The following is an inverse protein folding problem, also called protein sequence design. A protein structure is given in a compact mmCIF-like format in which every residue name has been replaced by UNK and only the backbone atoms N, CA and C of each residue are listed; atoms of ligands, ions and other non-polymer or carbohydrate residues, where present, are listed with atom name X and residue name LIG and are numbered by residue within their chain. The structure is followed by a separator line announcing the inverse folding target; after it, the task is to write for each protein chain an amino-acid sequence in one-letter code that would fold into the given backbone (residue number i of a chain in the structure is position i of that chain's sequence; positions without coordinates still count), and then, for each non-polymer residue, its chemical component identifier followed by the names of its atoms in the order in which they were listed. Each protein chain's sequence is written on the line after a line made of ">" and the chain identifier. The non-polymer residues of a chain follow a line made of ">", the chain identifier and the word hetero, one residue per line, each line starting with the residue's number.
data_IF_533959283990
#
_entry.id   IF_533959283990
#
_cell.length_a   1.000
_cell.length_b   1.000
_cell.length_c   1.000
_cell.angle_alpha   90.00
_cell.angle_beta   90.00
_cell.angle_gamma   90.00
#
_symmetry.space_group_name_H-M   'P 1'
#
loop_
_entity.id
_entity.type
_entity.pdbx_description
1 polymer ?
#
# COMPACT_ATOMS: atom_id res chain seq x y z
N UNK A 1 10.57 8.08 -32.48
CA UNK A 1 10.36 7.67 -31.35
C UNK A 1 10.87 8.18 -30.18
N UNK A 2 12.60 8.41 -30.18
CA UNK A 2 13.35 9.37 -29.15
C UNK A 2 12.96 10.84 -28.80
N UNK A 3 12.79 11.54 -29.93
CA UNK A 3 12.39 12.78 -29.89
C UNK A 3 11.19 13.36 -29.24
N UNK A 4 9.71 12.64 -28.94
CA UNK A 4 8.60 13.12 -28.36
C UNK A 4 8.73 12.43 -26.91
N UNK A 5 9.21 11.72 -26.63
CA UNK A 5 9.95 11.28 -25.03
C UNK A 5 10.79 11.93 -24.45
N UNK A 6 11.58 12.63 -25.16
CA UNK A 6 12.93 13.61 -25.20
C UNK A 6 12.02 14.89 -24.48
N UNK A 7 11.03 15.16 -25.12
CA UNK A 7 11.06 16.58 -24.98
C UNK A 7 9.38 16.54 -23.68
N UNK A 8 9.45 15.56 -22.99
CA UNK A 8 8.11 15.47 -22.12
C UNK A 8 8.56 15.67 -20.91
N UNK A 9 8.04 15.97 -19.51
CA UNK A 9 8.33 16.35 -18.06
C UNK A 9 7.75 15.53 -17.58
N UNK A 10 8.41 15.19 -15.97
CA UNK A 10 7.23 14.86 -15.13
C UNK A 10 6.21 15.11 -14.97
N UNK A 11 6.13 15.93 -14.66
CA UNK A 11 5.00 17.54 -14.52
C UNK A 11 4.02 17.03 -15.18
N UNK A 12 3.87 16.52 -16.82
CA UNK A 12 2.99 15.98 -17.29
C UNK A 12 2.43 14.74 -16.61
N UNK A 13 2.69 14.02 -15.93
CA UNK A 13 2.30 12.72 -15.20
C UNK A 13 2.13 13.05 -13.77
N UNK A 14 2.37 13.94 -13.33
CA UNK A 14 1.26 14.81 -11.91
C UNK A 14 0.13 14.95 -11.85
N UNK A 15 -0.39 15.51 -13.19
CA UNK A 15 -1.67 16.13 -13.22
C UNK A 15 -3.20 14.82 -12.29
N UNK A 16 -3.43 15.13 -11.18
CA UNK A 16 -4.97 14.57 -10.98
C UNK A 16 -4.29 14.17 -10.07
N UNK A 17 -2.85 13.51 -9.63
CA UNK A 17 -2.29 13.14 -8.51
C UNK A 17 -2.90 13.38 -7.10
N UNK A 18 -3.27 12.37 -6.45
CA UNK A 18 -3.36 13.14 -4.82
C UNK A 18 -2.15 13.72 -3.84
N UNK A 19 -2.46 14.39 -3.31
CA UNK A 19 -0.81 15.36 -2.58
C UNK A 19 -0.70 14.28 -1.76
N UNK A 20 1.05 13.94 -1.21
CA UNK A 20 1.26 13.07 -0.54
C UNK A 20 1.07 13.83 1.15
N UNK A 21 0.58 12.58 1.79
CA UNK A 21 0.26 12.42 3.09
C UNK A 21 1.27 12.07 3.91
N UNK A 22 1.44 12.91 4.95
CA UNK A 22 3.10 12.99 5.79
C UNK A 22 2.59 12.68 7.52
N UNK A 23 3.86 11.76 7.60
CA UNK A 23 4.29 11.89 8.79
C UNK A 23 5.48 12.00 9.27
N UNK A 24 5.52 12.37 10.37
CA UNK A 24 7.05 12.56 10.71
C UNK A 24 8.08 11.69 10.99
N UNK A 25 9.31 11.44 10.63
CA UNK A 25 10.31 10.63 11.47
C UNK A 25 9.80 10.07 12.45
N UNK A 26 9.69 10.65 14.06
CA UNK A 26 9.05 10.60 15.01
C UNK A 26 8.43 9.71 15.42
N UNK A 27 6.98 10.12 14.50
CA UNK A 27 6.19 8.59 14.58
C UNK A 27 6.49 7.79 14.86
N UNK A 28 5.22 7.10 15.54
CA UNK A 28 5.22 5.23 15.94
C UNK A 28 4.80 4.42 14.75
N UNK A 29 5.21 3.30 14.85
CA UNK A 29 4.03 2.05 13.73
C UNK A 29 2.63 2.20 14.13
N UNK A 30 2.15 2.36 15.19
CA UNK A 30 0.90 2.45 15.71
C UNK A 30 0.37 3.95 14.96
N UNK A 31 0.80 5.25 14.87
CA UNK A 31 0.41 6.51 14.23
C UNK A 31 0.46 6.00 12.79
N UNK A 32 1.56 5.31 11.86
CA UNK A 32 1.32 4.81 10.92
C UNK A 32 0.32 4.06 10.78
N UNK A 33 0.23 2.72 11.71
CA UNK A 33 -1.21 2.12 10.85
C UNK A 33 -2.81 2.56 11.14
N UNK A 34 -2.66 3.59 12.08
CA UNK A 34 -3.88 4.61 12.34
C UNK A 34 -4.16 5.94 11.33
N UNK A 35 -3.17 6.40 10.78
CA UNK A 35 -2.99 7.01 9.47
C UNK A 35 -3.74 5.99 8.38
N UNK A 36 -3.14 4.87 8.28
CA UNK A 36 -3.26 4.07 6.97
C UNK A 36 -5.02 3.70 6.79
N UNK A 37 -5.44 3.46 8.16
CA UNK A 37 -6.38 2.91 8.35
C UNK A 37 -7.75 4.25 8.08
N UNK A 38 -7.75 4.98 8.50
CA UNK A 38 -8.37 6.45 8.29
C UNK A 38 -8.37 6.96 6.69
N UNK A 39 -7.42 6.33 5.84
CA UNK A 39 -6.99 6.97 5.21
C UNK A 39 -7.53 6.27 3.99
N UNK A 40 -7.88 6.34 2.90
CA UNK A 40 -8.04 5.57 1.32
C UNK A 40 -6.79 5.52 0.65
N UNK A 41 -5.22 5.85 1.26
CA UNK A 41 -4.28 5.50 0.69
C UNK A 41 -3.51 4.04 0.85
N UNK A 42 -2.86 3.76 0.31
CA UNK A 42 -2.24 2.22 -0.15
C UNK A 42 -0.78 2.43 0.98
N UNK A 43 -0.49 3.91 1.36
CA UNK A 43 0.87 3.99 1.51
C UNK A 43 1.06 5.45 2.21
N UNK A 44 1.84 5.79 3.32
CA UNK A 44 1.95 7.07 3.64
C UNK A 44 3.64 7.16 3.54
N UNK A 45 3.79 8.48 3.27
CA UNK A 45 5.02 8.80 3.36
C UNK A 45 5.42 9.42 4.47
N UNK A 46 6.91 9.54 4.62
CA UNK A 46 7.51 10.03 5.85
C UNK A 46 8.81 11.35 5.07
N UNK A 47 8.45 12.00 6.56
CA UNK A 47 9.51 13.52 6.02
C UNK A 47 10.67 13.57 7.41
N UNK A 48 11.77 14.08 7.29
CA UNK A 48 12.81 14.60 8.22
C UNK A 48 12.21 15.69 8.76
N UNK A 49 11.08 16.28 8.57
CA UNK A 49 11.03 17.82 9.14
C UNK A 49 9.49 17.48 9.99
N UNK A 50 9.07 17.84 11.11
CA UNK A 50 8.05 17.89 11.91
C UNK A 50 6.59 19.49 11.69
N UNK A 51 5.99 19.06 10.78
CA UNK A 51 5.05 20.18 10.75
C UNK A 51 3.81 20.49 11.65
N UNK A 52 3.97 19.65 12.39
CA UNK A 52 2.94 19.75 13.56
C UNK A 52 3.07 20.85 14.32
N UNK A 53 3.83 21.46 14.77
CA UNK A 53 3.97 23.20 15.60
C UNK A 53 4.86 23.82 15.01
N UNK A 54 4.29 24.91 14.06
CA UNK A 54 5.65 26.18 14.32
C UNK A 54 4.49 27.20 14.79
N UNK A 55 5.13 27.44 16.08
CA UNK A 55 4.46 28.26 17.15
C UNK A 55 5.39 29.57 15.85
N UNK A 56 5.04 30.72 16.64
CA UNK A 56 5.20 32.07 15.54
C UNK A 56 6.43 32.23 16.14
N UNK A 57 6.91 31.68 17.08
CA UNK A 57 8.40 32.10 18.40
C UNK A 57 10.02 31.74 17.26
N UNK A 58 9.84 31.00 16.58
CA UNK A 58 11.13 29.82 16.06
C UNK A 58 11.31 30.49 14.66
N UNK A 59 11.04 31.59 14.23
CA UNK A 59 11.51 32.44 12.87
C UNK A 59 12.99 32.98 13.06
N UNK A 60 13.94 32.88 14.04
CA UNK A 60 15.51 33.19 13.82
C UNK A 60 15.98 32.26 13.06
N UNK A 61 15.89 30.46 13.66
CA UNK A 61 16.44 29.88 13.53
C UNK A 61 15.98 28.80 12.24
N UNK A 62 14.68 28.83 12.05
CA UNK A 62 14.17 27.89 11.10
C UNK A 62 14.85 28.59 9.63
N UNK A 63 15.66 29.34 9.21
CA UNK A 63 15.70 29.59 7.67
C UNK A 63 16.85 28.60 7.27
N UNK A 64 17.71 27.98 8.24
CA UNK A 64 18.67 26.91 7.81
C UNK A 64 17.62 25.39 7.70
N UNK A 65 16.75 24.78 8.70
CA UNK A 65 15.78 23.92 9.06
C UNK A 65 14.75 23.52 7.92
N UNK A 66 14.42 25.09 6.77
CA UNK A 66 13.63 24.93 5.62
C UNK A 66 14.09 24.44 4.89
N UNK A 67 15.26 24.15 4.57
CA UNK A 67 15.71 23.79 3.47
C UNK A 67 15.95 22.14 3.07
N UNK A 68 16.15 21.25 3.92
CA UNK A 68 16.17 19.79 3.73
C UNK A 68 14.96 19.09 4.41
N UNK A 69 13.77 19.47 4.27
CA UNK A 69 12.29 18.79 4.53
C UNK A 69 12.27 17.76 2.70
N UNK A 70 12.34 16.62 3.78
CA UNK A 70 12.43 15.31 2.37
C UNK A 70 11.74 14.28 3.00
N UNK A 71 11.20 13.82 1.73
CA UNK A 71 10.62 12.49 1.94
C UNK A 71 11.65 11.34 1.88
N UNK A 72 12.09 11.14 3.31
CA UNK A 72 12.60 9.90 3.41
C UNK A 72 12.22 8.08 3.06
N UNK A 73 10.78 8.49 2.64
CA UNK A 73 10.30 6.80 2.63
C UNK A 73 8.92 6.65 2.25
N UNK A 74 8.32 5.93 2.32
CA UNK A 74 6.85 5.60 2.49
C UNK A 74 6.68 3.92 2.92
N UNK A 75 5.81 4.14 3.89
CA UNK A 75 5.07 2.53 4.68
C UNK A 75 3.89 2.28 4.17
N UNK A 76 2.96 1.07 4.11
CA UNK A 76 1.97 0.23 3.35
C UNK A 76 1.87 -0.57 4.90
N UNK A 77 0.71 -0.95 4.51
CA UNK A 77 0.03 -2.10 5.78
C UNK A 77 1.14 -2.67 5.81
N UNK A 78 1.16 -3.74 4.43
CA UNK A 78 2.16 -5.10 4.33
C UNK A 78 3.49 -4.90 5.46
N UNK A 79 4.04 -3.52 5.04
CA UNK A 79 5.55 -3.57 6.01
C UNK A 79 5.07 -3.22 7.50
N UNK A 80 3.39 -3.16 7.87
CA UNK A 80 3.58 -3.36 9.09
C UNK A 80 3.18 -4.64 9.52
N UNK A 81 2.42 -5.21 8.81
CA UNK A 81 2.02 -6.73 8.90
C UNK A 81 3.21 -7.59 9.25
N UNK A 82 4.75 -7.74 8.30
CA UNK A 82 5.33 -8.07 7.92
C UNK A 82 6.28 -7.81 9.82
N UNK A 83 6.37 -6.35 10.19
CA UNK A 83 6.78 -6.39 11.30
C UNK A 83 6.56 -6.97 12.54
N UNK A 84 4.93 -6.79 12.44
CA UNK A 84 4.44 -7.62 13.55
C UNK A 84 4.64 -9.21 13.46
N UNK A 85 4.68 -9.94 12.50
CA UNK A 85 4.95 -11.07 12.28
C UNK A 85 6.10 -11.35 12.87
N UNK A 86 6.76 -10.80 13.26
CA UNK A 86 8.16 -11.04 13.88
C UNK A 86 7.92 -11.62 15.15
N UNK A 87 9.00 -12.90 15.43
CA UNK A 87 8.42 -13.62 16.89
C UNK A 87 8.58 -12.25 17.98
N UNK A 88 9.14 -11.80 18.58
CA UNK A 88 9.81 -10.77 19.45
C UNK A 88 8.15 -9.94 19.28
N UNK A 89 7.77 -9.42 18.47
CA UNK A 89 6.76 -8.29 18.20
C UNK A 89 5.36 -9.17 18.43
N UNK A 90 5.48 -9.80 17.67
CA UNK A 90 4.15 -11.13 17.76
C UNK A 90 3.36 -11.91 19.02
N UNK A 91 4.64 -11.44 19.97
CA UNK A 91 4.55 -11.87 21.47
C UNK A 91 3.94 -10.84 22.22
N UNK A 92 4.19 -9.73 21.55
CA UNK A 92 3.28 -8.20 22.47
C UNK A 92 3.14 -7.35 21.06
N UNK A 93 2.19 -7.17 20.90
CA UNK A 93 2.11 -6.43 19.16
C UNK A 93 2.16 -4.78 20.15
N UNK A 94 1.34 -4.81 20.94
CA UNK A 94 0.77 -3.40 21.86
C UNK A 94 2.43 -2.60 22.05
N UNK A 95 3.28 -3.00 22.30
CA UNK A 95 4.31 -2.73 22.25
C UNK A 95 5.21 -2.26 20.94
N UNK A 96 5.22 -3.37 20.03
CA UNK A 96 5.93 -3.27 18.96
C UNK A 96 5.43 -2.05 17.96
N UNK A 97 3.90 -1.73 18.15
CA UNK A 97 3.57 -0.68 17.93
C UNK A 97 4.30 1.02 18.03
N UNK A 98 4.47 0.77 19.59
CA UNK A 98 4.83 2.05 19.46
C UNK A 98 6.99 2.20 19.13
N UNK A 99 6.99 1.40 18.68
CA UNK A 99 8.40 1.67 17.85
C UNK A 99 8.60 2.84 17.29
N UNK A 100 9.53 3.14 16.84
CA UNK A 100 9.62 4.67 15.52
C UNK A 100 9.51 4.29 14.12
N UNK A 101 8.41 4.39 13.31
CA UNK A 101 8.70 4.00 12.36
C UNK A 101 10.00 3.81 11.06
N UNK A 102 10.47 4.56 11.79
CA UNK A 102 12.38 4.26 11.28
C UNK A 102 12.60 2.98 11.25
N UNK A 103 12.43 1.96 12.16
CA UNK A 103 12.03 0.48 11.93
C UNK A 103 11.70 -0.30 10.76
N UNK A 104 10.94 0.82 9.95
CA UNK A 104 10.08 -0.44 8.50
C UNK A 104 10.65 0.13 7.53
N UNK A 105 11.85 1.44 7.45
CA UNK A 105 12.22 2.20 6.29
C UNK A 105 13.65 1.28 6.14
N UNK A 106 13.69 0.52 4.97
CA UNK A 106 15.04 -0.12 4.87
C UNK A 106 16.51 1.26 4.51
N UNK A 107 17.40 0.54 5.40
CA UNK A 107 18.58 1.71 5.57
C UNK A 107 19.34 1.41 4.10
N UNK A 108 19.03 0.75 3.34
CA UNK A 108 19.99 0.81 1.91
C UNK A 108 18.89 2.40 1.18
N UNK A 109 19.54 3.54 1.30
CA UNK A 109 19.01 4.78 1.46
C UNK A 109 18.93 5.19 -0.24
N UNK A 110 18.58 4.70 -0.93
CA UNK A 110 18.27 4.85 -2.70
C UNK A 110 16.49 4.26 -3.25
N UNK A 111 16.13 3.84 -2.31
CA UNK A 111 14.72 3.93 -2.78
C UNK A 111 13.44 5.13 -3.05
N UNK A 112 14.08 6.03 -2.49
CA UNK A 112 13.25 7.29 -2.43
C UNK A 112 13.86 8.59 -3.31
N UNK A 113 13.53 9.06 -4.48
CA UNK A 113 14.37 10.46 -4.88
C UNK A 113 13.90 11.44 -5.79
N UNK A 114 13.92 12.73 -5.35
CA UNK A 114 13.40 13.65 -5.44
C UNK A 114 13.86 14.20 -6.90
N UNK A 115 13.06 14.79 -7.72
CA UNK A 115 13.01 15.81 -9.08
C UNK A 115 12.20 16.45 -8.80
N UNK A 116 12.14 17.95 -9.95
CA UNK A 116 11.68 19.10 -9.86
C UNK A 116 10.60 19.07 -11.03
N UNK A 117 9.79 18.86 -11.14
CA UNK A 117 8.45 19.38 -11.54
C UNK A 117 9.32 19.19 -13.34
N UNK A 118 9.81 20.09 -13.85
CA UNK A 118 10.31 20.04 -15.22
C UNK A 118 11.77 19.36 -15.69
N UNK A 119 12.36 18.14 -14.44
CA UNK A 119 12.63 17.39 -14.60
C UNK A 119 12.07 16.19 -16.12
N UNK A 120 13.12 15.59 -16.80
CA UNK A 120 12.30 15.27 -18.33
C UNK A 120 12.24 13.47 -17.51
N UNK A 121 11.09 13.28 -18.14
CA UNK A 121 10.59 11.86 -17.88
C UNK A 121 11.76 10.73 -18.43
N UNK A 122 12.76 11.00 -19.48
CA UNK A 122 13.90 9.89 -19.21
C UNK A 122 14.84 9.60 -18.43
N UNK A 123 14.91 10.95 -17.45
CA UNK A 123 15.82 10.38 -16.36
C UNK A 123 15.03 10.13 -15.03
N UNK A 124 13.60 10.19 -15.08
CA UNK A 124 12.67 9.71 -14.18
C UNK A 124 12.67 8.03 -14.02
N UNK A 125 12.44 7.95 -15.60
CA UNK A 125 12.58 6.34 -16.64
C UNK A 125 14.39 5.11 -15.62
N UNK A 126 15.13 6.32 -16.03
CA UNK A 126 16.77 5.68 -15.36
C UNK A 126 16.76 5.41 -14.12
N UNK A 127 16.49 6.81 -13.49
CA UNK A 127 16.29 6.10 -11.72
C UNK A 127 15.24 5.05 -11.58
N UNK A 128 14.09 4.56 -12.03
CA UNK A 128 13.05 3.43 -12.24
C UNK A 128 14.22 2.32 -12.12
N UNK A 129 14.72 2.03 -13.11
CA UNK A 129 15.81 1.25 -14.13
C UNK A 129 16.76 0.77 -13.02
N UNK A 130 17.55 1.91 -12.41
CA UNK A 130 18.10 2.11 -11.25
C UNK A 130 18.16 1.26 -10.30
N UNK A 131 16.81 1.00 -10.02
CA UNK A 131 15.84 0.78 -8.83
C UNK A 131 15.22 1.67 -7.95
N UNK A 132 15.41 2.78 -8.27
CA UNK A 132 14.21 3.80 -7.66
C UNK A 132 12.72 3.15 -7.56
N UNK A 133 12.22 3.21 -6.32
CA UNK A 133 10.88 2.79 -6.17
C UNK A 133 9.59 3.98 -6.57
N UNK A 134 10.31 5.20 -5.91
CA UNK A 134 9.45 5.65 -5.46
C UNK A 134 10.19 7.30 -5.88
N UNK A 135 9.41 7.66 -6.84
CA UNK A 135 10.07 9.65 -6.98
C UNK A 135 9.21 10.19 -6.91
N UNK A 136 9.73 11.71 -6.22
CA UNK A 136 8.77 12.72 -5.39
C UNK A 136 8.87 13.98 -6.32
N UNK A 137 8.36 14.30 -6.56
CA UNK A 137 7.74 15.43 -7.55
C UNK A 137 6.70 16.51 -6.65
N UNK A 138 7.34 17.63 -6.92
CA UNK A 138 6.66 19.00 -6.16
C UNK A 138 5.73 19.22 -7.27
N UNK A 139 4.12 19.71 -6.69
CA UNK A 139 3.00 19.86 -7.64
C UNK A 139 3.24 21.18 -7.95
N UNK A 140 3.09 21.76 -9.23
CA UNK A 140 2.78 23.08 -9.36
C UNK A 140 1.55 23.34 -8.43
N UNK A 141 1.06 24.03 -7.85
CA UNK A 141 0.28 24.73 -7.68
C UNK A 141 0.04 26.22 -8.35
N UNK A 142 -1.01 25.73 -9.34
CA UNK A 142 -1.16 26.61 -10.49
C UNK A 142 -1.57 28.45 -9.89
N UNK A 143 -1.48 28.97 -10.33
CA UNK A 143 -0.98 30.64 -10.08
C UNK A 143 -2.33 31.39 -8.82
N UNK A 144 -1.83 32.18 -8.19
CA UNK A 144 -2.35 33.25 -7.78
C UNK A 144 -3.76 33.78 -7.91
N UNK A 145 -4.70 32.73 -7.71
CA UNK A 145 -6.10 33.31 -7.27
C UNK A 145 -6.58 33.02 -6.29
N UNK A 146 -6.19 34.16 -5.52
CA UNK A 146 -6.79 34.36 -3.86
C UNK A 146 -8.03 33.58 -3.08
N UNK A 147 -9.00 33.29 -3.85
CA UNK A 147 -10.05 32.72 -4.00
C UNK A 147 -10.04 30.63 -3.62
N UNK A 148 -9.12 30.40 -4.18
CA UNK A 148 -8.81 29.31 -3.70
C UNK A 148 -8.27 29.00 -2.41
N UNK A 149 -7.29 30.09 -1.82
CA UNK A 149 -6.73 30.30 -0.66
C UNK A 149 -7.53 30.23 0.55
N UNK A 150 -8.94 30.32 0.75
CA UNK A 150 -10.11 30.25 1.41
C UNK A 150 -10.48 29.13 1.60
N UNK A 151 -10.54 27.38 0.48
CA UNK A 151 -10.69 26.63 0.88
C UNK A 151 -9.26 26.05 1.36
N UNK A 152 -8.14 26.27 1.23
CA UNK A 152 -7.32 25.37 1.57
C UNK A 152 -6.79 25.54 2.93
N UNK A 153 -7.51 26.49 3.91
CA UNK A 153 -7.26 26.82 5.49
C UNK A 153 -7.85 25.24 6.08
N UNK A 154 -8.71 24.09 5.16
CA UNK A 154 -9.29 23.15 5.75
C UNK A 154 -8.69 21.97 5.41
N UNK A 155 -7.59 22.54 4.77
CA UNK A 155 -6.63 20.79 3.73
C UNK A 155 -5.73 20.62 5.04
N UNK A 156 -5.46 19.28 5.53
CA UNK A 156 -4.64 18.62 6.39
C UNK A 156 -2.89 19.25 6.09
N UNK A 157 -2.60 19.93 7.74
CA UNK A 157 -1.36 20.23 7.68
C UNK A 157 -0.47 19.66 6.98
N UNK A 158 -0.92 18.07 7.38
CA UNK A 158 -0.09 17.20 7.46
C UNK A 158 0.42 16.34 5.58
N UNK A 159 0.34 17.53 4.41
CA UNK A 159 0.54 17.23 2.97
C UNK A 159 1.35 18.45 2.51
N UNK A 160 1.60 19.34 3.29
CA UNK A 160 2.25 20.59 2.78
C UNK A 160 3.64 20.77 3.26
N UNK A 161 5.01 20.67 2.87
CA UNK A 161 6.45 20.86 2.84
C UNK A 161 6.24 21.81 2.42
N UNK A 162 7.41 22.37 3.32
CA UNK A 162 7.56 24.22 2.94
C UNK A 162 7.03 24.86 1.86
N UNK A 163 5.62 24.64 1.78
CA UNK A 163 4.51 25.19 1.50
C UNK A 163 4.24 24.92 0.09
N UNK A 164 5.04 24.09 -0.24
CA UNK A 164 4.94 22.70 -1.08
C UNK A 164 3.83 21.44 -1.23
N UNK A 165 2.87 21.18 -2.07
CA UNK A 165 2.77 19.82 -1.67
C UNK A 165 3.40 18.77 -3.14
N UNK A 166 2.99 17.71 -2.88
CA UNK A 166 4.45 16.64 -3.57
C UNK A 166 3.49 15.62 -3.92
N UNK A 167 3.86 15.00 -5.36
CA UNK A 167 3.07 13.97 -5.66
C UNK A 167 4.26 12.43 -5.77
N UNK A 168 3.47 11.26 -5.72
CA UNK A 168 4.38 10.16 -6.14
C UNK A 168 4.26 10.06 -8.03
N UNK A 169 5.73 9.49 -8.27
CA UNK A 169 5.73 9.13 -9.34
C UNK A 169 6.33 7.38 -9.42
N UNK A 170 5.47 6.41 -9.89
CA UNK A 170 5.89 5.36 -9.64
C UNK A 170 5.89 4.39 -11.17
N UNK A 171 6.65 3.16 -11.01
CA UNK A 171 6.57 2.51 -12.16
C UNK A 171 5.48 2.07 -12.93
N UNK A 172 4.19 1.97 -12.08
CA UNK A 172 3.25 1.72 -12.77
C UNK A 172 2.57 3.10 -13.47
N UNK A 173 3.01 4.51 -12.89
CA UNK A 173 2.64 5.67 -13.76
C UNK A 173 3.19 5.50 -14.88
N UNK A 174 4.91 5.14 -15.21
CA UNK A 174 5.09 5.27 -16.35
C UNK A 174 4.89 4.06 -17.26
N UNK A 175 4.23 2.92 -16.99
CA UNK A 175 3.49 1.80 -17.81
C UNK A 175 2.26 2.52 -18.29
N UNK A 176 1.73 2.94 -17.67
CA UNK A 176 0.22 3.77 -17.97
C UNK A 176 0.76 5.31 -18.99
N UNK A 177 1.57 5.41 -18.89
CA UNK A 177 2.24 6.47 -20.01
C UNK A 177 2.49 5.95 -21.24
N UNK A 178 2.93 4.52 -21.20
CA UNK A 178 3.98 4.37 -22.06
C UNK A 178 2.42 3.63 -22.71
N UNK A 179 0.92 2.79 -22.72
CA UNK A 179 0.24 2.26 -23.17
C UNK A 179 -0.86 3.32 -23.76
N UNK A 180 -0.92 4.83 -22.91
CA UNK A 180 -1.28 5.96 -23.64
C UNK A 180 -0.40 6.53 -24.68
N UNK A 181 1.18 6.03 -24.87
CA UNK A 181 1.41 6.28 -26.28
C UNK A 181 2.27 5.50 -27.13
N UNK A 182 1.42 4.25 -26.64
CA UNK A 182 1.79 3.05 -27.78
C UNK A 182 2.33 3.15 -29.46
N UNK A 183 1.71 4.05 -29.69
CA UNK A 183 2.36 4.18 -30.98
C UNK A 183 3.49 4.65 -31.29
N UNK A 184 4.20 5.05 -30.18
CA UNK A 184 5.99 5.43 -30.22
C UNK A 184 6.55 3.64 -30.51
N UNK A 185 6.21 2.87 -29.83
CA UNK A 185 6.93 1.85 -29.63
C UNK A 185 6.24 0.21 -30.20
N UNK A 186 5.21 1.21 -31.12
CA UNK A 186 4.45 -0.22 -31.94
C UNK A 186 5.15 -1.59 -32.06
N UNK A 187 6.45 -1.47 -32.84
CA UNK A 187 6.80 -2.66 -33.25
C UNK A 187 7.22 -3.31 -32.52
N UNK A 188 7.86 -3.03 -30.99
CA UNK A 188 8.06 -3.97 -29.81
C UNK A 188 6.89 -4.09 -28.85
N UNK A 189 5.69 -3.44 -29.12
CA UNK A 189 4.53 -3.48 -28.11
C UNK A 189 3.83 -4.62 -28.73
N UNK A 190 3.71 -5.11 -29.90
CA UNK A 190 3.67 -6.30 -30.30
C UNK A 190 3.84 -7.34 -29.98
N UNK A 191 5.01 -7.67 -30.11
CA UNK A 191 5.85 -9.06 -30.05
C UNK A 191 5.80 -9.35 -28.79
N UNK A 192 6.01 -11.31 -29.02
CA UNK A 192 5.57 -11.83 -27.95
C UNK A 192 6.54 -11.56 -26.67
N UNK A 193 6.28 -11.99 -25.61
CA UNK A 193 7.43 -11.64 -24.73
C UNK A 193 8.50 -12.26 -23.94
N UNK A 194 8.11 -13.79 -25.40
CA UNK A 194 9.23 -14.49 -24.61
C UNK A 194 10.39 -14.18 -25.91
N UNK A 195 10.01 -13.68 -26.83
CA UNK A 195 11.06 -12.86 -27.77
C UNK A 195 11.91 -11.53 -27.54
N UNK A 196 11.40 -10.95 -26.00
CA UNK A 196 12.30 -9.79 -25.83
C UNK A 196 13.28 -10.20 -24.59
N UNK A 197 13.63 -11.24 -24.67
CA UNK A 197 14.03 -11.75 -23.26
C UNK A 197 13.76 -10.49 -21.71
N UNK A 198 12.89 -10.74 -21.70
CA UNK A 198 12.03 -9.82 -20.38
C UNK A 198 11.30 -10.78 -19.59
N UNK A 199 11.74 -11.90 -19.50
CA UNK A 199 10.94 -13.27 -18.73
C UNK A 199 12.03 -13.87 -17.55
N UNK A 200 11.82 -13.13 -16.42
CA UNK A 200 12.50 -13.65 -15.22
C UNK A 200 12.06 -15.19 -15.24
N UNK A 201 13.21 -16.12 -14.62
CA UNK A 201 13.00 -17.87 -14.53
C UNK A 201 13.42 -17.62 -13.52
N UNK A 202 14.96 -16.87 -12.70
CA UNK A 202 15.57 -17.39 -11.60
C UNK A 202 14.88 -16.81 -11.02
N UNK A 203 15.11 -17.43 -9.22
CA UNK A 203 15.16 -16.62 -8.03
C UNK A 203 13.49 -16.30 -7.71
N UNK A 204 12.35 -17.18 -8.52
CA UNK A 204 11.17 -16.72 -8.30
C UNK A 204 10.83 -17.05 -6.75
N UNK A 205 10.13 -15.83 -5.89
CA UNK A 205 9.77 -16.24 -4.73
C UNK A 205 8.35 -16.93 -5.01
N UNK A 206 8.60 -18.38 -4.12
CA UNK A 206 7.88 -19.23 -4.39
C UNK A 206 7.59 -19.97 -2.45
N UNK A 207 6.51 -20.41 -2.30
CA UNK A 207 6.21 -21.24 -1.19
C UNK A 207 5.50 -22.40 -1.82
N UNK A 208 5.43 -23.08 -1.30
CA UNK A 208 4.35 -24.61 -1.40
C UNK A 208 3.50 -24.41 -0.26
N UNK A 209 2.21 -24.77 -0.80
CA UNK A 209 0.81 -25.04 -0.23
C UNK A 209 0.60 -24.98 1.38
N UNK A 210 1.11 -26.31 2.03
CA UNK A 210 1.01 -26.80 2.87
C UNK A 210 2.36 -26.49 3.75
N UNK A 211 3.24 -25.34 3.55
CA UNK A 211 4.05 -24.53 4.15
C UNK A 211 3.18 -23.70 4.90
N UNK A 212 4.06 -23.49 6.52
CA UNK A 212 3.96 -22.37 7.21
C UNK A 212 3.85 -20.88 6.80
N UNK A 213 2.62 -20.26 6.58
CA UNK A 213 2.48 -19.16 5.94
C UNK A 213 3.75 -17.93 7.29
N UNK A 214 4.31 -18.30 7.73
CA UNK A 214 5.45 -17.70 8.52
C UNK A 214 6.83 -17.72 7.29
N UNK A 215 6.50 -18.91 6.84
CA UNK A 215 7.60 -18.99 5.45
C UNK A 215 8.11 -18.18 4.48
N UNK A 216 6.53 -17.76 4.13
CA UNK A 216 6.82 -16.25 3.29
C UNK A 216 7.02 -15.22 3.53
N UNK A 217 7.48 -14.77 5.09
CA UNK A 217 7.73 -13.50 5.67
C UNK A 217 9.04 -12.84 4.89
N UNK A 218 9.96 -13.88 4.76
CA UNK A 218 11.56 -13.39 4.15
C UNK A 218 11.14 -12.90 2.87
N UNK A 219 10.21 -14.09 1.60
CA UNK A 219 9.81 -13.29 0.23
C UNK A 219 9.22 -12.48 0.64
N UNK A 220 8.33 -11.84 0.93
CA UNK A 220 7.32 -11.40 1.06
C UNK A 220 7.99 -9.90 1.18
N UNK A 221 9.42 -9.79 2.27
CA UNK A 221 9.33 -8.42 2.59
C UNK A 221 10.92 -8.12 1.47
N UNK A 222 11.14 -9.25 0.52
CA UNK A 222 12.08 -9.14 -0.75
C UNK A 222 11.23 -8.72 -2.00
N UNK A 223 9.50 -8.97 -2.26
CA UNK A 223 8.41 -8.61 -3.16
C UNK A 223 8.29 -7.30 -3.03
N UNK A 224 8.31 -6.26 -1.69
CA UNK A 224 7.98 -5.44 -1.26
C UNK A 224 9.39 -4.54 -1.64
N UNK A 225 10.13 -5.14 -1.60
CA UNK A 225 11.27 -4.06 -2.72
C UNK A 225 11.16 -4.60 -4.04
N UNK A 226 11.43 -5.72 -4.96
CA UNK A 226 10.84 -5.91 -6.62
C UNK A 226 9.79 -5.28 -6.74
N UNK A 227 8.56 -5.01 -5.75
CA UNK A 227 6.83 -4.66 -6.24
C UNK A 227 6.36 -5.83 -6.96
N UNK A 228 6.87 -7.30 -6.29
CA UNK A 228 6.75 -8.57 -6.78
C UNK A 228 5.68 -9.45 -6.13
N UNK A 229 5.59 -10.56 -6.02
CA UNK A 229 4.22 -11.14 -5.36
C UNK A 229 5.02 -12.45 -5.11
N UNK A 230 4.66 -13.30 -4.01
CA UNK A 230 5.00 -15.00 -3.43
C UNK A 230 4.24 -15.40 -4.54
N UNK A 231 4.56 -16.87 -4.80
CA UNK A 231 3.67 -17.46 -5.89
C UNK A 231 3.21 -18.84 -4.87
N UNK A 232 2.32 -19.31 -4.87
CA UNK A 232 1.63 -20.49 -4.17
C UNK A 232 1.79 -21.92 -4.72
N UNK A 233 2.56 -22.78 -5.06
CA UNK A 233 3.04 -24.08 -5.69
C UNK A 233 2.41 -25.00 -4.71
N UNK A 234 1.47 -26.16 -5.53
CA UNK A 234 1.17 -27.21 -5.39
C UNK A 234 2.42 -28.35 -5.25
N UNK A 235 2.60 -29.63 -4.75
CA UNK A 235 3.34 -30.49 -4.80
C UNK A 235 4.61 -30.59 -5.65
N UNK A 236 3.60 -30.66 -7.12
CA UNK A 236 4.30 -30.92 -8.40
C UNK A 236 4.56 -29.29 -8.86
N UNK A 237 5.25 -28.53 -8.59
CA UNK A 237 5.49 -27.22 -8.81
C UNK A 237 4.54 -26.11 -9.37
N UNK A 238 3.74 -26.83 -9.65
CA UNK A 238 2.44 -25.88 -10.14
C UNK A 238 2.01 -25.08 -9.33
N UNK A 239 1.72 -23.37 -10.16
CA UNK A 239 0.64 -22.78 -9.98
C UNK A 239 -0.04 -22.71 -9.43
N UNK A 240 -0.24 -22.56 -7.80
CA UNK A 240 -2.22 -22.41 -7.60
C UNK A 240 -2.26 -20.80 -7.63
N UNK A 241 -1.86 -19.88 -6.59
CA UNK A 241 -2.05 -18.52 -6.23
C UNK A 241 -0.70 -17.91 -5.97
N UNK A 242 -0.94 -16.45 -5.71
CA UNK A 242 0.37 -15.64 -5.26
C UNK A 242 -0.40 -14.78 -4.10
N UNK A 243 0.42 -14.47 -3.04
CA UNK A 243 0.26 -13.75 -1.99
C UNK A 243 1.14 -12.46 -2.29
N UNK A 244 0.54 -11.28 -2.06
CA UNK A 244 0.98 -9.85 -2.81
C UNK A 244 0.90 -8.88 -1.99
N UNK A 245 2.15 -8.73 -1.49
CA UNK A 245 2.14 -6.90 -0.79
C UNK A 245 0.94 -6.18 -0.85
N UNK A 246 0.63 -6.16 -2.46
CA UNK A 246 -0.90 -5.49 -2.69
C UNK A 246 -1.94 -5.92 -1.83
N UNK A 247 -2.03 -7.13 -1.82
CA UNK A 247 -3.48 -8.16 -1.37
C UNK A 247 -3.34 -7.67 0.54
N UNK A 248 -1.86 -7.78 0.93
CA UNK A 248 -1.62 -7.68 2.17
C UNK A 248 -1.93 -6.09 2.51
N UNK A 249 -2.07 -5.36 2.25
CA UNK A 249 -2.48 -3.88 2.00
C UNK A 249 -3.87 -3.60 2.23
N UNK A 250 -4.51 -4.56 2.10
CA UNK A 250 -6.44 -4.62 2.09
C UNK A 250 -6.73 -4.85 3.14
N UNK A 251 -5.95 -5.87 3.82
CA UNK A 251 -5.86 -6.76 5.15
C UNK A 251 -5.96 -5.35 6.54
N UNK A 252 -6.87 -6.28 7.46
CA UNK A 252 -6.57 -5.25 9.11
C UNK A 252 -5.08 -5.83 9.44
N UNK A 253 -4.76 -5.64 10.57
CA UNK A 253 -3.94 -6.00 11.65
C UNK A 253 -4.37 -7.79 12.62
N UNK A 254 -5.28 -8.47 12.48
CA UNK A 254 -5.87 -9.43 12.61
C UNK A 254 -5.34 -10.48 11.64
N UNK A 255 -4.64 -10.17 10.71
CA UNK A 255 -3.82 -11.04 9.37
C UNK A 255 -2.47 -11.38 10.00
N UNK A 256 -2.35 -10.73 10.83
CA UNK A 256 -0.61 -11.24 11.77
C UNK A 256 -0.77 -12.66 12.42
N UNK A 257 -2.36 -12.48 12.98
CA UNK A 257 -2.47 -13.67 13.77
C UNK A 257 -2.85 -14.83 12.42
N UNK A 258 -3.47 -14.99 11.70
CA UNK A 258 -3.26 -15.75 10.65
C UNK A 258 -1.55 -16.07 10.06
N UNK A 259 -0.94 -15.23 9.72
CA UNK A 259 0.51 -15.70 9.29
C UNK A 259 1.22 -16.41 10.08
N UNK A 260 0.59 -16.21 11.42
CA UNK A 260 1.49 -16.82 12.97
C UNK A 260 0.93 -18.46 12.37
N UNK A 261 -0.27 -18.64 12.36
CA UNK A 261 -0.86 -19.65 12.57
C UNK A 261 -1.37 -20.71 11.66
N UNK A 262 -1.56 -20.20 10.52
CA UNK A 262 -2.53 -20.91 9.29
C UNK A 262 -0.75 -21.30 8.34
N UNK A 263 -0.90 -22.32 7.16
CA UNK A 263 -0.11 -22.65 6.19
C UNK A 263 -0.53 -21.47 5.06
N UNK A 264 0.23 -21.57 4.38
CA UNK A 264 0.31 -20.40 3.06
C UNK A 264 -1.13 -20.95 2.25
N UNK A 265 -1.33 -22.21 2.19
CA UNK A 265 -2.52 -21.98 1.38
C UNK A 265 -3.97 -21.70 2.28
N UNK A 266 -4.25 -21.57 3.57
CA UNK A 266 -5.42 -21.54 4.11
C UNK A 266 -5.03 -19.68 4.75
N UNK A 267 -3.73 -19.04 4.69
CA UNK A 267 -3.47 -17.75 5.13
C UNK A 267 -4.12 -17.46 3.47
N UNK A 268 -3.90 -17.61 2.21
CA UNK A 268 -4.44 -17.50 0.91
C UNK A 268 -5.97 -17.64 0.94
N UNK A 269 -6.51 -18.63 1.75
CA UNK A 269 -8.06 -18.97 1.78
C UNK A 269 -8.47 -17.37 2.57
N UNK A 270 -7.67 -17.12 3.60
CA UNK A 270 -8.40 -16.56 4.43
C UNK A 270 -7.93 -14.78 4.45
N UNK A 271 -7.23 -14.29 3.31
CA UNK A 271 -6.96 -13.05 2.88
C UNK A 271 -8.18 -12.86 1.48
N UNK A 272 -8.02 -14.03 0.42
CA UNK A 272 -8.85 -13.93 -0.67
C UNK A 272 -10.26 -12.87 -0.62
N UNK A 273 -10.96 -13.18 0.47
CA UNK A 273 -12.22 -12.76 0.99
C UNK A 273 -12.48 -11.28 1.62
N UNK A 274 -13.33 -10.58 1.52
CA UNK A 274 -13.30 -9.71 2.13
C UNK A 274 -13.61 -9.67 3.56
N UNK A 275 -14.03 -10.71 4.28
CA UNK A 275 -14.44 -11.13 5.39
C UNK A 275 -13.76 -12.73 4.90
N UNK A 276 -12.53 -13.32 6.23
CA UNK A 276 -12.44 -14.53 6.20
C UNK A 276 -13.78 -15.67 6.45
N UNK A 277 -13.43 -16.99 5.88
CA UNK A 277 -14.00 -18.02 6.75
C UNK A 277 -14.45 -18.07 8.18
N UNK A 278 -15.48 -17.83 8.87
CA UNK A 278 -15.46 -18.62 10.34
C UNK A 278 -14.71 -18.99 10.46
N UNK A 279 -14.43 -20.48 10.10
CA UNK A 279 -13.84 -21.75 10.33
C UNK A 279 -12.27 -21.52 10.69
N UNK A 280 -11.79 -20.91 9.58
CA UNK A 280 -10.25 -20.34 9.26
C UNK A 280 -10.15 -19.46 10.55
N UNK A 281 -10.97 -18.49 11.03
CA UNK A 281 -10.90 -18.05 11.95
C UNK A 281 -11.17 -18.40 13.34
N UNK A 282 -11.95 -19.26 13.88
CA UNK A 282 -12.29 -20.68 14.77
C UNK A 282 -10.66 -20.89 14.47
N UNK A 283 -9.96 -21.88 13.55
CA UNK A 283 -8.85 -22.52 13.73
C UNK A 283 -7.48 -21.57 13.89
N UNK A 284 -7.34 -20.01 13.86
CA UNK A 284 -6.69 -19.09 14.22
C UNK A 284 -6.75 -19.05 15.48
N UNK A 285 -7.82 -18.99 16.26
CA UNK A 285 -8.13 -18.57 17.56
C UNK A 285 -7.38 -19.61 18.42
N UNK A 286 -7.54 -20.65 18.17
CA UNK A 286 -7.35 -22.46 19.18
C UNK A 286 -5.66 -22.27 18.95
N UNK A 287 -5.25 -22.06 17.52
CA UNK A 287 -3.87 -22.41 17.23
C UNK A 287 -3.08 -21.17 18.07
N UNK A 288 -3.87 -20.14 18.05
CA UNK A 288 -3.13 -18.95 19.56
C UNK A 288 -2.91 -19.43 20.45
N UNK A 289 -4.27 -20.00 21.18
CA UNK A 289 -3.78 -20.58 22.64
C UNK A 289 -3.08 -21.18 22.84
N UNK A 290 -3.39 -22.70 22.07
CA UNK A 290 -1.88 -23.61 22.17
C UNK A 290 -0.67 -23.00 22.10
N UNK A 291 -0.66 -22.40 21.32
CA UNK A 291 0.51 -21.43 21.39
C UNK A 291 1.02 -20.28 22.62
N UNK A 292 -0.02 -20.02 22.82
CA UNK A 292 0.02 -18.99 24.87
C UNK A 292 0.49 -17.46 24.00
N UNK A 293 -0.16 -17.20 22.81
CA UNK A 293 -0.24 -15.65 22.30
C UNK A 293 -1.47 -14.96 22.75
N UNK A 294 -1.53 -14.25 23.85
CA UNK A 294 -3.06 -14.02 24.49
C UNK A 294 -2.94 -12.83 24.20
N UNK A 295 -1.58 -12.09 23.79
CA UNK A 295 -2.11 -10.63 23.29
C UNK A 295 -2.41 -10.41 21.88
N UNK A 296 -2.01 -11.50 21.25
CA UNK A 296 -2.49 -11.52 19.63
C UNK A 296 -3.74 -11.93 19.58
N UNK A 297 -4.35 -12.56 19.95
CA UNK A 297 -5.66 -13.40 20.45
C UNK A 297 -6.57 -12.51 21.02
N UNK A 298 -6.16 -11.34 21.80
CA UNK A 298 -7.04 -9.89 22.30
C UNK A 298 -7.12 -9.18 21.02
N UNK A 299 -6.16 -8.59 20.03
CA UNK A 299 -6.23 -8.14 19.06
C UNK A 299 -7.82 -8.61 17.84
N UNK A 300 -7.70 -9.49 17.97
CA UNK A 300 -8.54 -10.63 17.19
C UNK A 300 -9.98 -10.70 17.54
N UNK A 301 -10.31 -10.25 19.22
CA UNK A 301 -11.52 -10.30 20.47
C UNK A 301 -12.13 -8.57 19.83
N UNK A 302 -11.00 -7.70 20.14
CA UNK A 302 -11.73 -6.06 20.39
C UNK A 302 -12.59 -5.75 19.52
N UNK A 303 -12.26 -7.00 17.77
CA UNK A 303 -13.61 -6.43 16.99
C UNK A 303 -14.84 -7.06 16.86
N UNK A 304 -14.93 -8.08 17.61
CA UNK A 304 -16.26 -9.02 18.03
C UNK A 304 -17.01 -8.65 19.01
N UNK A 305 -16.56 -7.39 20.03
CA UNK A 305 -17.34 -7.25 20.86
C UNK A 305 -18.42 -6.06 20.00
N UNK A 306 -19.54 -6.46 19.75
CA UNK A 306 -20.38 -5.54 19.92
C UNK A 306 -21.75 -6.42 19.11
N UNK A 307 -21.69 -7.76 18.38
CA UNK A 307 -22.75 -9.08 17.93
C UNK A 307 -22.71 -9.92 18.65
N UNK A 308 -23.41 -9.84 19.83
CA UNK A 308 -24.01 -10.90 20.37
C UNK A 308 -24.98 -10.86 21.70
N UNK A 309 -26.32 -10.39 21.55
CA UNK A 309 -27.51 -10.74 22.34
C UNK A 309 -28.39 -11.03 21.07
N UNK A 310 -28.81 -12.61 21.87
CA UNK A 310 -30.19 -13.35 21.40
C UNK A 310 -31.15 -12.63 20.97
N UNK A 311 -31.71 -13.22 19.61
CA UNK A 311 -33.13 -13.78 19.93
C UNK A 311 -34.54 -13.58 20.56
N UNK A 312 -35.42 -12.91 19.59
CA UNK A 312 -36.61 -13.65 19.91
C UNK A 312 -37.62 -12.91 19.70
N UNK A 313 -38.84 -13.13 18.72
CA UNK A 313 -40.22 -12.62 18.22
C UNK A 313 -40.41 -11.13 18.87
N UNK A 314 -41.64 -10.33 18.29
CA UNK A 314 -43.00 -10.77 17.64
C UNK A 314 -43.40 -9.50 16.79
N UNK A 315 -44.61 -9.83 16.08
CA UNK A 315 -45.05 -8.64 15.28
C UNK A 315 -45.51 -7.70 15.62
N UNK A 316 -45.63 -6.46 15.33
CA UNK A 316 -46.66 -5.28 14.99
C UNK A 316 -47.07 -4.22 14.33
N UNK A 317 -47.79 -4.50 13.54
CA UNK A 317 -48.37 -2.86 12.22
C UNK A 317 -47.76 -1.56 13.06
N UNK A 318 -48.29 -0.64 12.01
CA UNK A 318 -48.76 0.19 11.41
C UNK A 318 -48.07 2.02 11.75
N UNK A 319 -47.58 2.36 10.71
CA UNK A 319 -48.01 4.00 10.43
C UNK A 319 -47.38 4.89 10.96
N UNK A 320 -47.48 5.98 9.81
CA UNK A 320 -46.80 7.30 9.31
C UNK A 320 -45.13 7.43 9.23
N UNK A 321 -45.17 8.47 7.82
CA UNK A 321 -43.97 8.82 7.24
C UNK A 321 -43.78 10.34 8.25
N UNK A 322 -42.81 10.74 8.44
CA UNK A 322 -41.51 11.90 8.28
C UNK A 322 -40.24 12.12 9.02
N UNK A 323 -39.26 12.51 8.15
CA UNK A 323 -38.11 13.05 8.50
C UNK A 323 -37.44 12.82 9.34
N UNK A 324 -36.46 11.84 9.47
CA UNK A 324 -35.39 11.92 10.55
C UNK A 324 -34.83 12.66 10.76
N UNK A 325 -34.33 13.36 11.70
CA UNK A 325 -33.05 13.92 12.45
C UNK A 325 -31.44 12.75 12.49
N UNK A 326 -30.67 13.92 12.26
CA UNK A 326 -29.50 13.22 12.03
C UNK A 326 -29.06 12.33 13.39
N UNK A 327 -28.73 10.92 13.55
CA UNK A 327 -27.99 10.55 14.12
C UNK A 327 -26.53 9.67 13.23
N UNK A 328 -25.47 9.99 13.78
CA UNK A 328 -24.43 10.13 13.37
C UNK A 328 -23.97 8.30 14.21
N UNK A 329 -24.21 7.13 12.88
CA UNK A 329 -23.63 5.71 12.73
C UNK A 329 -22.22 6.31 12.04
N UNK A 330 -21.60 6.41 13.35
CA UNK A 330 -20.12 5.48 12.51
C UNK A 330 -20.31 3.88 12.23
N UNK A 331 -20.34 3.90 11.06
CA UNK A 331 -20.27 2.27 10.58
C UNK A 331 -19.62 1.88 9.04
N UNK A 332 -18.20 2.54 9.18
CA UNK A 332 -17.68 2.64 7.57
C UNK A 332 -16.84 1.05 7.59
N UNK A 333 -17.39 0.07 7.78
CA UNK A 333 -16.92 -1.50 6.80
C UNK A 333 -16.50 -0.79 5.52
N UNK A 334 -15.46 -0.46 5.19
CA UNK A 334 -14.57 -0.12 4.07
C UNK A 334 -15.10 -1.40 3.03
N UNK A 335 -15.99 -1.89 2.16
CA UNK A 335 -16.03 -2.45 0.92
C UNK A 335 -15.35 -2.32 0.46
N UNK A 336 -13.75 -2.73 0.19
CA UNK A 336 -13.00 -3.05 -0.63
C UNK A 336 -13.23 -4.38 -1.24
N UNK A 337 -14.20 -4.05 -2.55
CA UNK A 337 -14.36 -5.55 -2.90
C UNK A 337 -13.12 -6.24 -4.02
N UNK A 338 -12.83 -7.25 -2.97
CA UNK A 338 -12.18 -8.36 -3.45
C UNK A 338 -12.75 -9.12 -4.14
N UNK A 339 -12.67 -8.92 -5.25
CA UNK A 339 -13.27 -10.35 -6.30
C UNK A 339 -12.22 -11.55 -6.18
N UNK A 340 -12.71 -12.70 -6.05
CA UNK A 340 -11.94 -13.99 -6.19
C UNK A 340 -11.35 -13.71 -7.49
N UNK A 341 -9.75 -13.64 -7.28
CA UNK A 341 -8.63 -12.69 -7.74
C UNK A 341 -8.11 -14.05 -8.60
N UNK A 342 -8.09 -15.34 -9.38
CA UNK A 342 -7.28 -15.68 -10.11
C UNK A 342 -6.14 -15.60 -10.50
N UNK A 343 -5.02 -16.19 -10.24
CA UNK A 343 -3.94 -15.66 -10.50
C UNK A 343 -3.69 -15.14 -11.66
N UNK A 344 -3.01 -14.29 -11.80
CA UNK A 344 -2.96 -13.19 -12.44
C UNK A 344 -2.12 -13.80 -13.81
N UNK A 345 -2.15 -14.78 -14.66
CA UNK A 345 -1.29 -15.30 -15.47
C UNK A 345 -1.03 -14.74 -16.80
N UNK A 346 -0.47 -14.80 -17.68
CA UNK A 346 0.30 -14.42 -19.11
C UNK A 346 1.14 -15.46 -19.68
N UNK A 347 0.92 -15.42 -21.15
CA UNK A 347 1.57 -16.89 -21.61
C UNK A 347 2.83 -15.93 -22.51
N UNK A 348 3.71 -17.25 -22.48
CA UNK A 348 4.91 -16.54 -23.14
C UNK A 348 4.57 -15.70 -24.41
N UNK A 349 3.69 -16.28 -24.94
CA UNK A 349 3.36 -15.73 -26.02
C UNK A 349 2.40 -14.75 -26.41
N UNK A 350 1.83 -14.36 -25.12
CA UNK A 350 1.16 -13.14 -25.47
C UNK A 350 2.05 -11.64 -25.08
N UNK A 351 1.23 -11.12 -26.30
CA UNK A 351 2.20 -9.73 -26.45
C UNK A 351 2.13 -8.78 -25.45
N UNK A 352 3.39 -8.11 -25.66
CA UNK A 352 3.98 -6.81 -24.23
C UNK A 352 2.88 -6.23 -24.28
N UNK A 353 2.07 -5.69 -25.11
CA UNK A 353 0.88 -4.81 -24.85
C UNK A 353 -0.13 -5.21 -24.21
N UNK A 354 -0.64 -6.51 -24.25
CA UNK A 354 -1.55 -7.57 -24.09
C UNK A 354 -1.21 -7.56 -22.00
N UNK A 355 -0.20 -7.78 -21.59
CA UNK A 355 0.85 -7.69 -20.51
C UNK A 355 0.68 -6.34 -19.84
N UNK A 356 1.07 -5.54 -20.35
CA UNK A 356 1.29 -4.22 -19.92
C UNK A 356 -0.41 -3.55 -19.39
N UNK A 357 -1.31 -3.89 -20.71
CA UNK A 357 -2.86 -3.32 -19.69
C UNK A 357 -3.29 -4.93 -19.34
N UNK A 358 -3.06 -5.51 -18.79
CA UNK A 358 -3.30 -6.96 -18.06
C UNK A 358 -2.98 -6.46 -16.34
N UNK A 359 -1.52 -5.67 -16.40
CA UNK A 359 -0.92 -5.36 -15.84
C UNK A 359 -1.20 -4.25 -14.65
N UNK A 360 -1.90 -2.53 -15.61
CA UNK A 360 -2.35 -2.35 -15.43
C UNK A 360 -4.26 -2.12 -15.17
N UNK A 361 -4.56 -3.10 -15.56
CA UNK A 361 -5.99 -3.68 -15.11
C UNK A 361 -6.33 -4.28 -13.91
N UNK A 362 -5.78 -5.21 -13.31
CA UNK A 362 -5.99 -5.41 -12.05
C UNK A 362 -5.08 -4.89 -10.93
N UNK A 363 -4.45 -3.76 -11.04
CA UNK A 363 -3.99 -2.73 -9.90
C UNK A 363 -4.81 -1.73 -9.62
N UNK A 364 -6.04 -1.60 -10.39
CA UNK A 364 -6.91 -0.25 -10.55
C UNK A 364 -8.23 -0.57 -8.97
N UNK A 365 -8.05 -1.56 -8.99
CA UNK A 365 -9.23 -2.39 -7.93
C UNK A 365 -9.02 -2.05 -6.24
#
# INVERSE_FOLDING_TARGET
>A
MAASLLAREVFDLCFGKPALRSLSVSATVGDSLTTLKRSRDNYISFWNCNHGHFSEVDKVDAVAALDDCRCVGKVCVADIIGFLCKEENLSNPGIALQAPVSVLIPKTGDFVRHLESNASLVEAMDLILEGVQNIVIPMEIGGKNSRKKLLQNNLSKSTFHNGRQYCWLTQEDMVRYLVNSISLFSSAAVNPINSLDIINVQDIPAVHYDDTASSALPLLAKCLEMQTSVAIIDSDGKLIREISPYKLNSCDEDVVAAIATLSAGELMAYIDFSRPPEDLIQLVKERLQERKLVKALELMEDDSGNSSVSSSCSSSSDDEFRVGRSVVKSVGYSARSVKRSEAIVCHPWSSLVAVMIQALAHRIN
#
